data_IF_362564915669
#
_entry.id   IF_362564915669
#
_cell.length_a   1.000
_cell.length_b   1.000
_cell.length_c   1.000
_cell.angle_alpha   90.00
_cell.angle_beta   90.00
_cell.angle_gamma   90.00
#
_symmetry.space_group_name_H-M   'P 1'
#
loop_
_entity.id
_entity.type
_entity.pdbx_description
1 polymer ?
#
# COMPACT_ATOMS: atom_id res chain seq x y z
N UNK A 1 -9.75 -2.70 -27.87
CA UNK A 1 -9.44 -3.94 -28.11
C UNK A 1 -8.39 -4.00 -26.15
N UNK A 2 -7.88 -3.49 -25.98
CA UNK A 2 -7.24 -3.33 -24.76
C UNK A 2 -8.25 -3.63 -23.67
N UNK A 3 -8.95 -2.29 -23.69
CA UNK A 3 -10.14 -2.00 -22.72
C UNK A 3 -10.96 -3.30 -22.61
N UNK A 4 -11.27 -3.72 -23.73
CA UNK A 4 -12.51 -4.45 -23.96
C UNK A 4 -11.85 -5.80 -22.82
N UNK A 5 -10.47 -6.66 -22.95
CA UNK A 5 -9.63 -7.44 -22.88
C UNK A 5 -9.48 -7.15 -21.16
N UNK A 6 -9.19 -5.86 -20.75
CA UNK A 6 -9.48 -5.34 -19.32
C UNK A 6 -10.74 -5.88 -18.54
N UNK A 7 -12.08 -4.92 -19.26
CA UNK A 7 -13.42 -5.10 -18.77
C UNK A 7 -13.31 -6.74 -18.57
N UNK A 8 -13.33 -7.69 -19.74
CA UNK A 8 -13.44 -9.12 -19.39
C UNK A 8 -12.60 -9.77 -18.59
N UNK A 9 -11.68 -9.42 -18.48
CA UNK A 9 -10.61 -10.05 -17.08
C UNK A 9 -11.18 -9.41 -15.93
N UNK A 10 -11.71 -8.57 -15.49
CA UNK A 10 -12.39 -7.34 -14.43
C UNK A 10 -13.65 -8.41 -14.32
N UNK A 11 -14.23 -8.82 -14.62
CA UNK A 11 -15.82 -9.42 -14.88
C UNK A 11 -16.11 -10.29 -13.83
N UNK A 12 -14.84 -11.48 -13.56
CA UNK A 12 -15.17 -12.21 -12.47
C UNK A 12 -14.84 -11.60 -10.89
N UNK A 13 -14.05 -10.51 -10.83
CA UNK A 13 -13.42 -9.60 -9.93
C UNK A 13 -14.55 -8.96 -9.47
N UNK A 14 -15.30 -8.00 -10.32
CA UNK A 14 -16.47 -6.87 -10.41
C UNK A 14 -17.99 -7.44 -9.72
N UNK A 15 -17.76 -9.17 -9.33
CA UNK A 15 -19.33 -9.51 -9.28
C UNK A 15 -19.47 -9.97 -7.37
N UNK A 16 -20.23 -9.67 -6.97
CA UNK A 16 -19.96 -9.90 -5.68
C UNK A 16 -20.39 -11.46 -5.05
N UNK A 17 -21.23 -11.98 -5.92
CA UNK A 17 -21.40 -12.81 -5.17
C UNK A 17 -20.46 -13.74 -6.02
N UNK A 18 -19.77 -13.91 -7.02
CA UNK A 18 -18.63 -14.74 -6.91
C UNK A 18 -17.20 -14.50 -6.37
N UNK A 19 -16.54 -12.75 -5.40
CA UNK A 19 -16.16 -12.28 -4.98
C UNK A 19 -16.24 -13.07 -3.46
N UNK A 20 -17.74 -13.45 -3.09
CA UNK A 20 -17.90 -13.40 -1.87
C UNK A 20 -18.28 -15.01 -1.31
N UNK A 21 -17.64 -16.22 -2.46
CA UNK A 21 -18.29 -17.51 -3.00
C UNK A 21 -18.09 -18.02 -1.11
N UNK A 22 -18.59 -19.20 -0.88
CA UNK A 22 -18.52 -19.93 0.37
C UNK A 22 -16.68 -20.11 0.09
N UNK A 23 -16.39 -20.45 -0.97
CA UNK A 23 -15.31 -21.32 -1.73
C UNK A 23 -14.27 -20.61 -1.58
N UNK A 24 -14.54 -19.21 -1.74
CA UNK A 24 -13.28 -17.99 -1.19
C UNK A 24 -13.16 -17.67 0.15
N UNK A 25 -14.65 -17.24 0.74
CA UNK A 25 -14.58 -17.01 1.92
C UNK A 25 -13.42 -18.22 2.85
N UNK A 26 -13.85 -19.62 2.90
CA UNK A 26 -13.20 -20.40 3.47
C UNK A 26 -11.77 -20.31 3.27
N UNK A 27 -11.33 -19.85 2.25
CA UNK A 27 -10.11 -19.89 1.20
C UNK A 27 -9.20 -18.34 2.30
N UNK A 28 -9.98 -17.87 2.40
CA UNK A 28 -9.86 -16.42 2.78
C UNK A 28 -9.60 -16.77 4.50
N UNK A 29 -10.27 -17.30 4.98
CA UNK A 29 -10.25 -18.20 6.64
C UNK A 29 -8.93 -18.89 6.79
N UNK A 30 -8.51 -20.12 5.68
CA UNK A 30 -7.20 -20.19 6.10
C UNK A 30 -6.16 -19.23 5.69
N UNK A 31 -6.06 -18.55 4.74
CA UNK A 31 -5.35 -17.76 4.81
C UNK A 31 -4.96 -16.39 6.38
N UNK A 32 -5.87 -16.14 7.00
CA UNK A 32 -6.68 -15.37 8.07
C UNK A 32 -5.72 -15.87 9.52
N UNK A 33 -5.88 -17.29 9.15
CA UNK A 33 -5.62 -18.60 10.28
C UNK A 33 -4.27 -18.41 11.15
N UNK A 34 -2.84 -18.06 9.35
CA UNK A 34 -2.03 -18.21 9.33
C UNK A 34 -1.03 -17.48 10.50
N UNK A 35 0.01 -18.20 10.93
CA UNK A 35 0.54 -17.45 12.07
C UNK A 35 -0.12 -16.40 13.40
N UNK A 36 -1.35 -17.18 13.53
CA UNK A 36 -1.96 -16.78 14.72
C UNK A 36 -2.82 -17.90 15.05
N UNK A 37 -2.56 -18.88 14.93
CA UNK A 37 -4.00 -20.03 15.01
C UNK A 37 -3.80 -20.57 16.79
N UNK A 38 -2.77 -19.70 17.42
CA UNK A 38 -2.38 -19.68 18.67
C UNK A 38 -3.39 -19.15 19.53
N UNK A 39 -3.54 -17.79 18.87
CA UNK A 39 -5.04 -17.08 20.10
C UNK A 39 -6.31 -17.80 19.99
N UNK A 40 -6.61 -17.26 21.31
CA UNK A 40 -7.58 -17.94 21.68
C UNK A 40 -9.02 -17.80 20.91
N UNK A 41 -8.89 -16.56 20.39
CA UNK A 41 -10.34 -15.98 19.40
C UNK A 41 -10.36 -16.85 18.30
N UNK A 42 -9.06 -16.96 17.46
CA UNK A 42 -9.04 -17.66 16.27
C UNK A 42 -9.07 -19.28 16.57
N UNK A 43 -8.54 -20.02 17.76
CA UNK A 43 -9.06 -21.24 18.14
C UNK A 43 -10.66 -21.38 18.27
N UNK A 44 -11.34 -20.37 18.82
CA UNK A 44 -12.72 -20.58 19.00
C UNK A 44 -13.57 -20.63 17.77
N UNK A 45 -13.37 -19.49 17.26
CA UNK A 45 -13.80 -19.58 15.54
C UNK A 45 -13.57 -20.71 15.11
N UNK A 46 -12.19 -21.31 14.93
CA UNK A 46 -11.26 -22.39 14.25
C UNK A 46 -12.70 -23.50 14.56
N UNK A 47 -12.48 -23.85 15.98
CA UNK A 47 -13.64 -25.15 16.29
C UNK A 47 -14.67 -25.34 15.44
N UNK A 48 -15.76 -24.33 15.54
CA UNK A 48 -17.24 -24.08 14.16
C UNK A 48 -16.51 -23.41 12.71
N UNK A 49 -15.37 -23.49 12.32
CA UNK A 49 -15.21 -23.30 11.08
C UNK A 49 -15.91 -23.34 10.00
N UNK A 50 -16.87 -24.35 9.63
CA UNK A 50 -18.01 -24.25 8.32
C UNK A 50 -18.95 -24.02 9.05
N UNK A 51 -19.75 -23.85 9.87
CA UNK A 51 -20.47 -23.56 10.06
C UNK A 51 -20.77 -21.78 10.51
N UNK A 52 -19.32 -21.27 11.06
CA UNK A 52 -19.32 -19.63 11.10
C UNK A 52 -19.13 -19.16 9.29
N UNK A 53 -18.26 -19.79 9.04
CA UNK A 53 -18.57 -19.36 7.09
C UNK A 53 -19.70 -19.30 6.45
N UNK A 54 -20.63 -20.41 6.12
CA UNK A 54 -21.80 -20.45 6.12
C UNK A 54 -22.57 -19.49 6.70
N UNK A 55 -22.77 -19.26 8.15
CA UNK A 55 -23.43 -18.06 8.66
C UNK A 55 -22.79 -16.50 7.86
N UNK A 56 -21.63 -16.63 7.79
CA UNK A 56 -21.03 -15.34 7.45
C UNK A 56 -21.54 -15.12 5.67
N UNK A 57 -21.49 -16.50 5.09
CA UNK A 57 -21.84 -16.45 3.96
C UNK A 57 -23.50 -16.14 3.55
N UNK A 58 -24.41 -16.82 4.61
CA UNK A 58 -25.50 -16.46 4.23
C UNK A 58 -25.95 -14.78 4.69
N UNK A 59 -25.11 -14.25 5.77
CA UNK A 59 -25.69 -13.26 5.77
C UNK A 59 -25.20 -12.05 4.64
N UNK A 60 -23.72 -12.25 3.99
CA UNK A 60 -23.30 -11.52 2.98
C UNK A 60 -24.29 -11.57 1.57
N UNK A 61 -25.27 -12.73 1.59
CA UNK A 61 -25.97 -13.31 -0.03
C UNK A 61 -27.39 -12.40 0.33
N UNK A 62 -27.60 -12.79 1.81
CA UNK A 62 -29.07 -11.86 1.79
C UNK A 62 -28.80 -9.92 2.40
N UNK A 63 -27.51 -9.61 2.21
CA UNK A 63 -27.19 -8.13 2.59
C UNK A 63 -27.62 -7.30 3.93
N UNK A 64 -27.18 -8.90 4.40
CA UNK A 64 -27.54 -8.40 6.41
C UNK A 64 -26.15 -8.67 7.04
N UNK A 65 -25.12 -8.55 6.54
CA UNK A 65 -23.71 -8.46 6.85
C UNK A 65 -23.44 -7.36 7.60
N UNK A 66 -23.29 -7.35 9.41
CA UNK A 66 -22.80 -6.40 10.06
C UNK A 66 -21.31 -6.41 10.53
N UNK A 67 -21.04 -5.47 10.35
CA UNK A 67 -19.24 -5.40 10.96
C UNK A 67 -19.10 -5.57 12.32
N UNK A 68 -18.89 -6.33 13.18
CA UNK A 68 -18.55 -6.59 14.44
C UNK A 68 -18.07 -4.77 15.15
N UNK A 69 -17.44 -4.17 14.45
CA UNK A 69 -16.80 -3.27 15.17
C UNK A 69 -15.27 -3.75 15.29
N UNK A 70 -14.41 -2.85 15.63
CA UNK A 70 -12.89 -3.04 15.92
C UNK A 70 -12.85 -3.10 17.59
N UNK A 71 -11.47 -4.29 17.96
CA UNK A 71 -10.75 -4.12 19.10
C UNK A 71 -9.66 -3.04 18.83
N UNK A 72 -9.30 -2.32 19.91
CA UNK A 72 -8.48 -1.21 19.93
C UNK A 72 -7.91 -1.16 20.82
N UNK A 73 -6.21 -0.91 20.37
CA UNK A 73 -5.15 -1.34 21.82
C UNK A 73 -4.31 -0.29 20.88
N UNK A 74 -3.66 0.23 21.57
CA UNK A 74 -2.16 1.01 21.75
C UNK A 74 -1.21 -0.01 21.80
N UNK A 75 -0.46 -0.06 20.46
CA UNK A 75 0.86 -0.47 19.99
C UNK A 75 2.13 0.53 20.60
N UNK A 76 3.51 -0.01 21.34
CA UNK A 76 4.62 0.61 21.30
C UNK A 76 6.08 0.61 20.55
N UNK A 77 5.69 0.58 19.68
CA UNK A 77 6.91 -0.11 18.34
C UNK A 77 7.82 0.47 18.54
N UNK A 78 9.01 0.32 18.76
CA UNK A 78 10.57 1.06 18.20
C UNK A 78 10.37 2.60 18.81
N UNK A 79 10.01 3.33 19.85
CA UNK A 79 9.51 4.41 20.29
C UNK A 79 8.63 5.14 19.48
N UNK A 80 8.05 4.21 19.12
CA UNK A 80 6.31 4.89 18.21
C UNK A 80 5.00 4.57 18.56
N UNK A 81 4.62 5.32 19.24
CA UNK A 81 2.72 5.12 19.76
C UNK A 81 1.84 4.66 18.49
N UNK A 82 1.52 3.52 18.53
CA UNK A 82 0.36 3.79 17.32
C UNK A 82 -0.76 3.21 18.22
N UNK A 83 -2.03 3.60 17.49
CA UNK A 83 -3.32 3.32 17.68
C UNK A 83 -3.75 2.22 16.92
N UNK A 84 -4.32 1.05 17.51
CA UNK A 84 -4.22 -0.35 16.37
C UNK A 84 -6.04 -0.30 16.09
N UNK A 85 -6.23 -0.51 15.39
CA UNK A 85 -7.65 -0.86 15.17
C UNK A 85 -7.67 -1.99 14.93
N UNK A 86 -8.22 -3.05 15.14
CA UNK A 86 -8.13 -4.38 14.49
C UNK A 86 -9.59 -5.04 14.70
N UNK A 87 -10.21 -6.02 13.30
CA UNK A 87 -11.06 -6.56 13.25
C UNK A 87 -11.50 -7.71 13.91
N UNK A 88 -12.31 -8.62 14.30
CA UNK A 88 -12.41 -10.04 14.74
C UNK A 88 -12.23 -10.53 13.95
N UNK A 89 -12.46 -11.92 13.81
CA UNK A 89 -11.52 -12.81 12.91
C UNK A 89 -12.80 -12.96 11.61
N UNK A 90 -14.07 -13.25 11.89
CA UNK A 90 -15.06 -13.21 11.25
C UNK A 90 -14.95 -11.96 10.12
N UNK A 91 -15.29 -10.61 10.67
CA UNK A 91 -15.01 -9.55 9.79
C UNK A 91 -13.70 -9.53 9.13
N UNK A 92 -12.46 -10.15 9.65
CA UNK A 92 -10.95 -10.06 8.66
C UNK A 92 -11.14 -10.80 7.73
N UNK A 93 -12.01 -12.00 7.96
CA UNK A 93 -12.52 -13.22 6.65
C UNK A 93 -13.02 -12.51 5.65
N UNK A 94 -14.05 -11.79 5.78
CA UNK A 94 -14.67 -11.09 5.20
C UNK A 94 -13.50 -10.21 4.08
N UNK A 95 -13.01 -8.90 4.84
CA UNK A 95 -12.14 -8.37 4.59
C UNK A 95 -11.13 -8.66 3.79
N UNK A 96 -10.46 -9.81 4.55
CA UNK A 96 -9.55 -11.05 3.78
C UNK A 96 -10.22 -11.24 1.76
N UNK A 97 -11.51 -11.77 1.63
CA UNK A 97 -12.19 -12.12 1.02
C UNK A 97 -12.07 -11.21 -0.28
N UNK A 98 -12.16 -9.92 0.00
CA UNK A 98 -13.04 -8.67 -0.54
C UNK A 98 -11.59 -8.50 -1.09
N UNK A 99 -10.85 -8.55 -0.28
CA UNK A 99 -9.31 -7.63 -0.96
C UNK A 99 -8.47 -8.85 -1.80
N UNK A 100 -8.65 -10.08 -1.74
CA UNK A 100 -7.88 -10.84 -2.30
C UNK A 100 -8.57 -11.57 -3.93
N UNK A 101 -9.93 -11.41 -3.86
CA UNK A 101 -10.67 -11.48 -4.94
C UNK A 101 -11.49 -10.35 -5.48
N UNK A 102 -11.66 -8.66 -5.19
CA UNK A 102 -12.06 -8.03 -5.82
C UNK A 102 -10.77 -6.89 -6.01
N UNK A 103 -10.49 -6.14 -4.47
CA UNK A 103 -9.83 -5.10 -4.45
C UNK A 103 -8.46 -5.31 -5.12
N UNK A 104 -7.55 -5.95 -4.99
CA UNK A 104 -6.33 -6.15 -5.19
C UNK A 104 -6.30 -6.95 -6.83
N UNK A 105 -6.81 -7.75 -7.46
CA UNK A 105 -7.34 -8.24 -9.08
C UNK A 105 -7.30 -6.94 -9.82
N UNK A 106 -8.16 -6.15 -8.99
CA UNK A 106 -8.64 -4.52 -9.84
C UNK A 106 -7.72 -3.44 -10.18
N UNK A 107 -7.14 -3.09 -8.57
CA UNK A 107 -6.59 -2.13 -8.56
C UNK A 107 -5.20 -2.03 -8.66
N UNK A 108 -4.31 -2.84 -8.42
CA UNK A 108 -3.13 -3.18 -8.73
C UNK A 108 -2.73 -3.28 -10.75
N UNK A 109 -3.45 -3.57 -10.97
CA UNK A 109 -3.26 -3.04 -12.54
C UNK A 109 -3.37 -1.53 -13.13
N UNK A 110 -3.79 -1.10 -12.11
CA UNK A 110 -4.07 0.13 -12.44
C UNK A 110 -2.80 0.74 -11.77
N UNK A 111 -1.78 0.21 -11.27
CA UNK A 111 -0.61 0.55 -10.36
C UNK A 111 0.67 1.00 -11.30
N UNK A 112 1.97 2.04 -11.04
CA UNK A 112 2.70 2.05 -11.63
C UNK A 112 3.64 0.61 -10.95
N UNK A 113 4.89 -0.14 -12.28
CA UNK A 113 5.66 -0.76 -11.92
C UNK A 113 6.40 -0.78 -10.72
N UNK A 114 6.56 0.16 -10.54
CA UNK A 114 7.64 1.12 -8.64
C UNK A 114 7.33 0.76 -7.67
N UNK A 115 5.96 1.10 -7.76
CA UNK A 115 5.03 0.93 -6.77
C UNK A 115 5.52 -0.45 -5.68
N UNK A 116 6.32 -0.51 -4.93
CA UNK A 116 6.96 -1.67 -4.49
C UNK A 116 6.37 -1.99 -3.06
N UNK A 117 4.94 -1.69 -3.03
CA UNK A 117 4.45 -1.97 -0.83
C UNK A 117 3.34 -2.95 -1.57
N UNK A 118 2.86 -3.66 -0.43
CA UNK A 118 1.69 -4.39 -0.71
C UNK A 118 1.24 -5.58 -1.52
N UNK A 119 2.16 -5.33 -2.65
CA UNK A 119 1.56 -6.81 -3.52
C UNK A 119 1.98 -8.12 -3.69
N UNK A 120 1.75 -8.45 -4.42
CA UNK A 120 2.15 -9.87 -4.46
C UNK A 120 3.19 -10.16 -5.39
N UNK A 121 4.02 -10.82 -4.89
CA UNK A 121 5.84 -10.32 -5.28
C UNK A 121 6.58 -9.32 -5.71
N UNK A 122 5.78 -8.48 -4.56
CA UNK A 122 6.28 -7.30 -4.40
C UNK A 122 6.58 -6.90 -2.60
N UNK A 123 7.61 -5.78 -2.49
CA UNK A 123 7.95 -6.18 -0.77
C UNK A 123 9.29 -5.02 -0.78
N UNK A 124 9.67 -5.17 0.71
CA UNK A 124 11.24 -4.48 0.66
C UNK A 124 11.68 -5.08 -0.27
N UNK A 125 12.49 -6.47 -0.51
CA UNK A 125 13.36 -6.55 -1.28
C UNK A 125 12.93 -6.14 -2.82
N UNK A 126 11.95 -6.13 -3.33
CA UNK A 126 11.72 -5.61 -5.18
C UNK A 126 11.75 -3.70 -4.56
N UNK A 127 11.55 -3.40 -3.42
CA UNK A 127 11.96 -2.06 -3.86
C UNK A 127 13.31 -1.63 -3.33
N UNK A 128 14.12 -2.46 -3.11
CA UNK A 128 15.63 -1.95 -2.60
C UNK A 128 15.94 -2.88 -4.13
N UNK A 129 15.79 -3.66 -4.56
CA UNK A 129 16.20 -4.16 -6.00
C UNK A 129 16.15 -2.77 -6.96
N UNK A 130 14.68 -2.45 -7.26
CA UNK A 130 14.10 -1.55 -7.76
C UNK A 130 15.40 -0.16 -7.66
N UNK A 131 15.61 0.44 -6.47
CA UNK A 131 16.26 1.45 -6.53
C UNK A 131 18.15 1.15 -6.97
N UNK A 132 18.39 -0.05 -6.58
CA UNK A 132 19.22 -0.31 -7.10
C UNK A 132 19.50 -0.20 -8.53
N UNK A 133 18.51 -0.87 -9.19
CA UNK A 133 18.50 -1.02 -11.42
C UNK A 133 18.40 0.92 -11.37
N UNK A 134 17.55 1.39 -10.91
CA UNK A 134 17.76 2.87 -11.12
C UNK A 134 18.82 3.57 -11.03
N UNK A 135 19.67 3.25 -9.82
CA UNK A 135 21.09 3.89 -9.80
C UNK A 135 22.19 3.45 -10.51
N UNK A 136 22.20 2.20 -10.96
CA UNK A 136 23.17 1.15 -12.09
C UNK A 136 22.32 2.24 -13.70
N UNK A 137 21.01 1.92 -13.77
CA UNK A 137 21.02 2.98 -15.04
C UNK A 137 21.39 4.37 -14.92
N UNK A 138 21.21 5.03 -13.84
CA UNK A 138 21.82 6.40 -14.00
C UNK A 138 23.15 6.71 -13.68
N UNK A 139 24.01 5.57 -13.40
CA UNK A 139 25.52 5.71 -13.91
C UNK A 139 26.15 5.18 -15.15
N UNK A 140 25.16 4.09 -15.36
CA UNK A 140 25.75 4.17 -16.95
C UNK A 140 25.55 5.10 -17.99
N UNK A 141 24.66 6.01 -17.76
CA UNK A 141 24.80 7.10 -18.61
C UNK A 141 25.11 8.74 -17.70
N UNK A 142 25.07 8.31 -16.47
CA UNK A 142 25.59 10.30 -16.04
C UNK A 142 26.54 10.07 -15.13
N UNK A 143 27.43 9.09 -14.98
CA UNK A 143 28.39 8.16 -13.47
C UNK A 143 27.67 8.72 -12.14
N UNK A 144 28.56 9.05 -11.74
CA UNK A 144 28.41 9.68 -10.11
C UNK A 144 27.74 10.82 -9.80
N UNK A 145 26.88 11.50 -11.09
CA UNK A 145 26.74 13.42 -11.26
C UNK A 145 25.39 12.75 -11.06
N UNK A 146 24.64 14.01 -9.93
CA UNK A 146 23.18 13.94 -9.98
C UNK A 146 22.86 13.98 -8.55
N UNK A 147 21.97 13.83 -8.35
CA UNK A 147 20.97 14.26 -7.09
C UNK A 147 19.90 12.43 -6.95
N UNK A 148 19.21 12.92 -5.27
CA UNK A 148 18.04 11.76 -5.10
C UNK A 148 17.22 12.52 -4.79
N UNK A 149 15.85 12.64 -5.28
CA UNK A 149 14.98 13.54 -4.29
C UNK A 149 14.79 12.27 -2.94
N UNK A 150 14.86 12.42 -1.60
CA UNK A 150 13.68 11.89 -0.95
C UNK A 150 12.35 12.22 -0.58
N UNK A 151 11.12 11.76 -0.48
CA UNK A 151 10.16 12.33 0.42
C UNK A 151 9.31 11.45 0.71
N UNK A 152 8.58 11.49 2.29
CA UNK A 152 7.85 10.55 2.88
C UNK A 152 6.32 11.53 3.17
N UNK A 153 5.21 11.05 3.03
CA UNK A 153 4.02 11.24 3.45
C UNK A 153 4.05 11.49 5.24
N UNK A 154 3.50 12.55 5.28
CA UNK A 154 3.25 12.80 6.99
C UNK A 154 1.56 12.32 7.88
N UNK A 155 1.65 11.22 8.26
CA UNK A 155 1.03 10.65 8.86
C UNK A 155 0.03 10.01 7.76
N UNK A 156 0.68 8.84 6.72
CA UNK A 156 -0.42 9.30 5.47
C UNK A 156 -1.30 8.31 5.64
N UNK A 157 -1.94 7.19 6.41
CA UNK A 157 -2.95 6.56 6.95
C UNK A 157 -4.09 7.41 7.62
N UNK A 158 -3.45 8.15 8.68
CA UNK A 158 -4.74 9.20 9.46
C UNK A 158 -4.77 10.02 8.52
N UNK A 159 -4.34 10.40 7.14
CA UNK A 159 -4.95 11.14 6.27
C UNK A 159 -5.53 11.23 4.92
N UNK A 160 -5.73 9.59 4.65
CA UNK A 160 -6.48 9.37 3.73
C UNK A 160 -7.88 9.74 3.26
N UNK A 161 -7.83 10.58 2.28
CA UNK A 161 -9.23 11.15 1.86
C UNK A 161 -9.74 9.79 1.81
N UNK A 162 -11.56 9.83 2.25
CA UNK A 162 -12.71 9.00 1.78
C UNK A 162 -12.83 9.20 0.54
N UNK A 163 -13.29 10.50 0.73
CA UNK A 163 -13.61 10.54 -1.01
C UNK A 163 -12.79 10.11 -2.11
N UNK A 164 -11.16 10.41 -2.29
CA UNK A 164 -11.04 10.51 -3.22
C UNK A 164 -10.82 8.66 -3.37
N UNK A 165 -10.58 8.07 -2.04
CA UNK A 165 -10.97 6.75 -2.64
C UNK A 165 -11.93 6.27 -2.62
N UNK A 166 -12.85 6.51 -2.64
CA UNK A 166 -14.42 6.14 -3.04
C UNK A 166 -14.35 6.60 -4.42
N UNK A 167 -13.83 7.38 -4.55
CA UNK A 167 -14.17 7.82 -6.43
C UNK A 167 -13.20 7.21 -7.26
N UNK A 168 -11.96 6.51 -6.63
CA UNK A 168 -11.19 5.81 -7.44
C UNK A 168 -11.98 4.45 -7.56
N UNK A 169 -12.63 3.96 -6.69
CA UNK A 169 -13.71 2.66 -6.38
C UNK A 169 -14.90 2.86 -7.44
N UNK A 170 -15.73 3.99 -7.68
CA UNK A 170 -16.48 4.06 -8.70
C UNK A 170 -16.32 4.29 -10.17
N UNK A 171 -14.69 4.19 -9.80
CA UNK A 171 -14.36 4.73 -11.08
C UNK A 171 -13.98 3.02 -11.89
N UNK A 172 -13.36 2.11 -10.76
CA UNK A 172 -12.99 0.56 -11.16
C UNK A 172 -13.88 0.09 -11.02
N UNK A 173 -15.13 -0.44 -10.15
CA UNK A 173 -15.96 -1.13 -9.71
C UNK A 173 -17.24 -0.67 -10.78
N UNK A 174 -18.14 -1.59 -10.98
CA UNK A 174 -19.77 -1.58 -11.19
C UNK A 174 -20.63 -2.03 -10.25
N UNK A 175 -20.27 -2.99 -9.93
CA UNK A 175 -20.87 -3.87 -8.99
C UNK A 175 -21.21 -2.88 -7.34
N UNK A 176 -22.42 -2.41 -7.40
CA UNK A 176 -22.98 -1.68 -6.30
C UNK A 176 -22.95 -2.23 -4.53
N UNK A 177 -23.07 -3.77 -4.97
CA UNK A 177 -23.47 -4.55 -3.63
C UNK A 177 -21.66 -4.21 -3.14
N UNK A 178 -20.70 -4.49 -4.15
CA UNK A 178 -19.19 -4.92 -3.34
C UNK A 178 -18.97 -3.34 -3.61
N UNK A 179 -19.45 -2.47 -3.73
CA UNK A 179 -18.97 -0.99 -3.68
C UNK A 179 -19.77 -0.33 -2.06
N UNK A 180 -20.89 -0.93 -2.57
CA UNK A 180 -21.85 -0.41 -0.84
C UNK A 180 -21.17 -0.97 0.68
N UNK A 181 -20.58 -2.65 0.39
CA UNK A 181 -20.07 -2.94 1.00
C UNK A 181 -18.39 -2.48 1.47
N UNK A 182 -17.44 -2.08 0.58
CA UNK A 182 -16.16 -1.58 0.89
C UNK A 182 -16.20 -0.18 1.36
N UNK A 183 -17.38 0.13 0.92
CA UNK A 183 -17.52 1.86 1.70
C UNK A 183 -17.94 1.73 3.16
N UNK A 184 -18.79 1.17 3.31
CA UNK A 184 -19.19 0.76 4.86
C UNK A 184 -18.04 0.86 5.53
N UNK A 185 -17.09 -0.52 5.47
CA UNK A 185 -15.41 -0.56 5.78
C UNK A 185 -14.95 0.75 5.76
N UNK A 186 -14.64 1.57 4.63
CA UNK A 186 -14.28 2.64 4.93
C UNK A 186 -14.47 3.44 6.06
N UNK A 187 -15.52 4.10 6.00
CA UNK A 187 -16.89 4.64 6.96
C UNK A 187 -16.68 4.13 8.40
N UNK A 188 -16.23 2.66 8.20
CA UNK A 188 -15.99 2.40 10.15
C UNK A 188 -14.72 3.12 10.56
N UNK A 189 -13.81 3.96 10.01
CA UNK A 189 -12.66 4.61 10.31
C UNK A 189 -13.34 5.82 11.08
N UNK A 190 -14.45 6.20 10.59
CA UNK A 190 -14.71 7.83 10.64
C UNK A 190 -14.66 8.74 9.45
N UNK A 191 -14.60 10.04 9.39
CA UNK A 191 -14.53 11.26 8.65
C UNK A 191 -13.51 11.26 7.70
N UNK A 192 -11.93 10.78 7.89
CA UNK A 192 -11.17 10.44 7.22
C UNK A 192 -9.86 9.46 7.65
N UNK A 193 -8.65 8.81 7.12
CA UNK A 193 -7.99 8.09 7.16
C UNK A 193 -8.61 6.21 7.49
N UNK A 194 -7.41 5.71 7.75
CA UNK A 194 -7.80 4.35 7.29
C UNK A 194 -6.96 3.57 8.86
N UNK A 195 -7.31 2.87 9.26
CA UNK A 195 -7.18 2.23 10.47
C UNK A 195 -5.84 1.49 9.73
N UNK A 196 -4.24 1.62 11.00
CA UNK A 196 -3.74 0.78 11.09
C UNK A 196 -4.12 -1.06 11.45
N UNK A 197 -3.61 -2.14 10.33
CA UNK A 197 -3.78 -3.54 10.89
C UNK A 197 -5.11 -4.20 9.83
N UNK A 198 -5.76 -3.39 9.34
CA UNK A 198 -6.52 -3.95 7.99
C UNK A 198 -5.84 -4.33 6.57
N UNK A 199 -6.20 -5.37 5.78
CA UNK A 199 -6.00 -5.42 4.54
C UNK A 199 -6.58 -4.23 3.31
N UNK A 200 -7.72 -4.30 4.09
CA UNK A 200 -8.61 -2.85 2.94
C UNK A 200 -7.67 -1.68 3.10
N UNK A 201 -6.90 -1.09 4.46
CA UNK A 201 -6.76 0.27 4.61
C UNK A 201 -5.41 0.16 3.52
N UNK A 202 -4.63 -0.90 3.30
CA UNK A 202 -3.53 -1.17 2.55
C UNK A 202 -3.60 -0.62 1.88
N UNK A 203 -4.25 -1.55 0.88
CA UNK A 203 -4.61 -1.57 -0.57
C UNK A 203 -5.37 0.03 -1.21
N UNK A 204 -6.26 0.53 0.06
CA UNK A 204 -7.18 1.39 -0.55
C UNK A 204 -6.11 2.74 -0.48
N UNK A 205 -4.86 2.95 0.50
CA UNK A 205 -3.74 3.97 0.79
C UNK A 205 -2.92 3.52 -0.72
N UNK A 206 -2.42 2.78 -0.77
CA UNK A 206 -2.10 2.94 -2.18
C UNK A 206 -2.51 3.03 -3.12
N UNK A 207 -4.00 3.06 -3.32
CA UNK A 207 -4.64 3.51 -4.83
C UNK A 207 -4.71 5.01 -4.65
N UNK A 208 -5.13 5.69 -3.42
CA UNK A 208 -5.54 7.17 -3.16
C UNK A 208 -4.02 7.82 -3.85
N UNK A 209 -2.87 7.59 -3.76
CA UNK A 209 -1.50 8.17 -4.04
C UNK A 209 -1.16 7.73 -5.79
N UNK A 210 -2.01 6.62 -6.25
CA UNK A 210 -1.78 5.95 -7.53
C UNK A 210 -1.72 7.54 -8.83
N UNK A 211 -2.31 7.94 -8.46
CA UNK A 211 -2.44 9.62 -9.29
C UNK A 211 -1.33 10.11 -9.67
N UNK A 212 -0.37 10.46 -8.33
CA UNK A 212 0.95 10.90 -8.07
C UNK A 212 2.04 10.03 -8.44
N UNK A 213 2.03 9.15 -8.78
CA UNK A 213 2.89 8.03 -9.17
C UNK A 213 3.13 8.25 -10.39
N UNK A 214 1.40 7.98 -11.70
CA UNK A 214 1.92 8.35 -13.04
C UNK A 214 1.86 9.55 -12.70
N UNK A 215 1.52 10.60 -12.48
CA UNK A 215 1.67 11.88 -12.68
C UNK A 215 3.67 11.93 -12.99
N UNK A 216 4.46 11.47 -11.93
CA UNK A 216 5.54 11.54 -11.75
C UNK A 216 5.88 10.56 -12.91
N UNK A 217 5.56 9.34 -13.63
CA UNK A 217 6.27 8.49 -14.41
C UNK A 217 5.62 9.42 -15.91
N UNK A 218 4.32 9.46 -15.87
CA UNK A 218 4.27 10.18 -17.29
C UNK A 218 4.19 11.70 -17.96
N UNK A 219 3.94 12.95 -16.47
CA UNK A 219 4.19 13.83 -17.31
C UNK A 219 5.25 14.14 -16.53
N UNK A 220 6.07 14.28 -15.79
CA UNK A 220 6.95 14.69 -14.79
C UNK A 220 8.15 13.65 -16.12
N UNK A 221 8.38 12.49 -16.05
CA UNK A 221 8.34 11.46 -17.18
C UNK A 221 9.89 11.20 -16.51
N UNK A 222 9.70 11.21 -14.73
CA UNK A 222 11.11 10.55 -14.07
C UNK A 222 11.18 9.03 -14.10
N UNK A 223 12.24 8.76 -14.96
CA UNK A 223 12.41 6.92 -14.93
C UNK A 223 12.98 6.36 -13.55
N UNK A 224 13.99 7.34 -13.27
CA UNK A 224 14.24 6.73 -11.68
C UNK A 224 13.37 7.07 -10.75
N UNK A 225 12.08 6.91 -10.72
CA UNK A 225 10.81 6.98 -9.62
C UNK A 225 10.43 5.69 -8.92
N UNK A 226 10.44 5.45 -7.68
CA UNK A 226 9.96 4.65 -7.09
C UNK A 226 9.14 4.97 -5.27
N UNK A 227 8.02 4.21 -5.15
CA UNK A 227 7.62 4.63 -3.46
C UNK A 227 7.20 2.99 -2.98
N UNK A 228 7.05 3.18 -1.51
CA UNK A 228 7.00 1.97 -0.71
C UNK A 228 5.89 2.64 0.18
N UNK A 229 5.13 2.21 0.28
CA UNK A 229 3.99 3.27 0.81
C UNK A 229 4.16 4.75 1.06
N UNK A 230 4.13 5.02 2.03
CA UNK A 230 4.40 6.59 2.01
C UNK A 230 6.20 7.29 1.72
N UNK A 231 6.90 6.66 1.82
CA UNK A 231 8.48 6.90 1.34
C UNK A 231 8.34 6.39 -0.14
N UNK A 232 8.71 7.44 -0.73
CA UNK A 232 9.16 7.71 -1.95
C UNK A 232 10.56 8.25 -2.55
N UNK A 233 11.25 7.87 -3.64
CA UNK A 233 12.21 8.91 -4.67
C UNK A 233 11.96 9.09 -5.98
N UNK A 234 13.05 10.06 -6.38
CA UNK A 234 13.19 10.39 -7.26
C UNK A 234 14.94 11.01 -8.09
N UNK A 235 14.93 10.06 -9.00
CA UNK A 235 16.67 10.59 -9.32
C UNK A 235 16.68 11.13 -10.35
N UNK A 236 17.32 12.16 -10.56
CA UNK A 236 17.82 12.72 -11.82
C UNK A 236 19.18 13.69 -11.74
N UNK A 237 19.85 14.22 -12.97
CA UNK A 237 21.10 15.20 -12.99
C UNK A 237 21.22 16.56 -12.59
N UNK A 238 19.80 17.01 -12.47
CA UNK A 238 19.72 18.11 -12.18
C UNK A 238 18.83 18.41 -10.63
N UNK A 239 19.46 19.33 -9.88
CA UNK A 239 19.38 19.53 -8.61
C UNK A 239 17.71 20.50 -8.82
N UNK A 240 17.90 21.56 -9.60
CA UNK A 240 16.80 22.75 -9.35
C UNK A 240 15.87 22.05 -10.53
N UNK A 241 15.83 20.86 -11.22
CA UNK A 241 14.67 20.00 -11.85
C UNK A 241 13.84 19.36 -10.87
N UNK A 242 14.78 18.61 -9.71
CA UNK A 242 14.17 17.55 -8.71
C UNK A 242 13.52 19.14 -7.67
N UNK A 243 13.97 19.79 -7.21
CA UNK A 243 13.04 20.96 -6.83
C UNK A 243 11.87 21.91 -7.41
N UNK A 244 11.95 21.51 -8.65
CA UNK A 244 10.29 21.83 -9.40
C UNK A 244 9.59 20.49 -9.22
N UNK A 245 9.82 19.06 -9.15
CA UNK A 245 9.05 18.12 -8.53
C UNK A 245 8.64 18.03 -7.67
N UNK A 246 9.42 18.52 -6.38
CA UNK A 246 8.85 18.82 -4.88
C UNK A 246 7.51 20.10 -5.01
N UNK A 247 7.37 20.76 -5.81
CA UNK A 247 6.54 21.85 -6.18
C UNK A 247 5.06 21.27 -6.63
N UNK A 248 5.34 20.51 -7.48
CA UNK A 248 4.18 19.96 -8.62
C UNK A 248 4.03 18.38 -7.65
N UNK A 249 4.65 17.64 -6.92
CA UNK A 249 4.54 16.34 -6.01
C UNK A 249 3.60 17.05 -4.70
N UNK A 250 3.98 18.12 -4.15
CA UNK A 250 3.10 18.95 -3.09
C UNK A 250 1.65 19.51 -3.60
N UNK A 251 1.50 20.15 -5.07
CA UNK A 251 -0.01 20.53 -5.47
C UNK A 251 -0.88 19.02 -5.67
N UNK A 252 -0.48 18.14 -6.24
CA UNK A 252 -0.80 16.94 -6.68
C UNK A 252 -0.84 15.91 -4.95
N UNK A 253 -0.22 16.10 -3.83
CA UNK A 253 -0.53 15.67 -2.72
C UNK A 253 -1.64 16.67 -2.01
N UNK A 254 -1.45 17.71 -2.03
CA UNK A 254 -2.62 18.62 -1.82
C UNK A 254 -4.18 18.19 -2.38
N UNK A 255 -4.26 18.22 -3.84
CA UNK A 255 -5.63 17.35 -4.12
C UNK A 255 -6.03 15.91 -4.01
N UNK A 256 -5.03 15.15 -3.55
CA UNK A 256 -5.55 14.07 -2.96
C UNK A 256 -5.60 13.86 -1.26
N UNK A 257 -5.70 14.91 -0.45
CA UNK A 257 -5.48 14.91 0.87
C UNK A 257 -4.31 14.72 1.27
N UNK A 258 -2.98 14.32 0.55
CA UNK A 258 -1.69 13.70 1.28
C UNK A 258 -0.90 14.99 1.85
N UNK A 259 -0.33 15.02 3.01
CA UNK A 259 0.68 16.11 3.21
C UNK A 259 2.00 15.65 3.28
N UNK A 260 2.76 16.10 2.53
CA UNK A 260 4.47 15.76 2.32
C UNK A 260 5.04 15.94 3.83
N UNK A 261 5.95 15.76 4.63
CA UNK A 261 6.42 15.34 5.47
C UNK A 261 8.10 16.24 5.10
N UNK A 262 7.61 17.48 5.30
CA UNK A 262 8.61 18.44 4.73
C UNK A 262 10.21 18.60 5.60
N UNK A 263 10.33 17.53 6.87
CA UNK A 263 11.45 17.29 7.38
C UNK A 263 12.58 16.30 6.75
N UNK A 264 11.43 15.05 6.33
CA UNK A 264 11.95 13.84 5.66
C UNK A 264 12.27 14.60 3.82
N UNK A 265 11.65 14.96 3.30
CA UNK A 265 11.63 15.42 1.73
C UNK A 265 12.80 16.40 1.97
N UNK A 266 13.77 15.54 1.26
CA UNK A 266 15.55 15.92 0.94
C UNK A 266 15.78 15.87 -0.53
N UNK A 267 17.04 16.40 -0.69
CA UNK A 267 17.18 16.33 -2.20
C UNK A 267 18.80 16.11 -1.73
N UNK A 268 19.68 15.34 -2.21
CA UNK A 268 20.89 14.78 -1.53
C UNK A 268 21.73 14.48 -2.89
N UNK A 269 23.02 15.03 -2.71
CA UNK A 269 23.68 14.64 -3.88
C UNK A 269 23.93 12.82 -3.89
N UNK A 270 24.22 12.33 -5.16
CA UNK A 270 24.17 10.83 -4.68
C UNK A 270 25.28 9.99 -4.62
N UNK A 271 26.89 11.25 -4.98
CA UNK A 271 27.89 10.79 -4.29
C UNK A 271 28.03 10.93 -2.93
N UNK A 272 27.10 11.53 -1.72
CA UNK A 272 27.33 11.26 -0.45
C UNK A 272 26.38 10.37 -0.16
N UNK A 273 25.88 9.41 -0.75
CA UNK A 273 24.94 8.66 -0.58
C UNK A 273 23.87 8.96 0.48
N UNK A 274 23.27 8.09 0.69
CA UNK A 274 22.03 8.95 1.43
C UNK A 274 20.65 7.09 1.61
N UNK A 275 20.01 7.47 2.31
CA UNK A 275 19.31 6.30 3.36
C UNK A 275 17.62 6.33 2.69
N UNK A 276 17.42 5.33 2.44
CA UNK A 276 16.05 4.87 1.94
C UNK A 276 15.28 3.24 2.85
N UNK A 277 14.49 3.13 3.15
CA UNK A 277 13.78 1.98 3.72
C UNK A 277 14.82 1.66 4.69
N UNK A 278 16.05 2.32 5.48
CA UNK A 278 16.43 1.72 6.83
C UNK A 278 18.12 1.40 5.86
N UNK A 279 17.81 1.17 4.73
CA UNK A 279 19.26 0.99 3.96
C UNK A 279 20.08 2.00 3.75
N UNK A 280 21.49 2.42 3.73
CA UNK A 280 22.26 3.05 3.54
C UNK A 280 22.78 2.84 1.61
N UNK A 281 22.50 3.88 1.14
CA UNK A 281 23.19 3.39 -0.47
C UNK A 281 24.39 4.33 -0.53
N UNK A 282 24.97 3.81 -1.31
CA UNK A 282 25.94 4.83 -2.17
C UNK A 282 26.80 4.01 -3.48
N UNK A 283 27.31 4.99 -4.53
CA UNK A 283 27.26 4.79 -5.22
C UNK A 283 29.16 4.76 -5.71
N UNK A 284 29.74 3.36 -5.68
CA UNK A 284 31.66 3.82 -5.90
C UNK A 284 31.50 4.85 -7.03
N UNK A 285 33.25 4.80 -6.87
CA UNK A 285 33.41 5.31 -8.68
C UNK A 285 33.58 4.40 -9.76
N UNK A 286 33.51 3.19 -9.18
CA UNK A 286 33.14 2.13 -10.50
C UNK A 286 31.89 1.85 -10.82
N UNK A 287 31.04 2.53 -10.58
CA UNK A 287 29.79 2.05 -10.07
C UNK A 287 28.91 0.91 -9.75
N UNK A 288 29.46 0.43 -8.70
CA UNK A 288 29.40 -0.14 -7.73
C UNK A 288 28.02 0.00 -6.84
N UNK A 289 26.99 -0.08 -6.67
CA UNK A 289 25.94 0.42 -5.88
C UNK A 289 25.68 -0.60 -4.46
N UNK A 290 26.48 -0.28 -3.35
CA UNK A 290 26.67 -0.76 -2.34
C UNK A 290 25.76 -0.10 -1.16
N UNK A 291 25.32 -1.77 -0.21
CA UNK A 291 24.00 -1.28 0.46
C UNK A 291 24.69 -1.83 2.00
N UNK A 292 24.13 -1.05 2.87
CA UNK A 292 24.83 -1.15 4.17
C UNK A 292 23.55 -1.21 4.83
N UNK A 293 23.54 -1.98 6.01
CA UNK A 293 22.20 -1.57 7.08
C UNK A 293 22.35 -0.24 7.46
N UNK A 294 21.68 0.73 8.13
CA UNK A 294 21.51 1.39 8.93
C UNK A 294 22.05 1.58 10.41
N UNK A 295 23.17 2.21 10.44
CA UNK A 295 24.03 1.61 11.51
C UNK A 295 23.12 1.88 13.17
N UNK A 296 21.84 2.61 13.12
CA UNK A 296 21.42 2.71 14.09
C UNK A 296 20.25 1.54 14.79
N UNK A 297 19.96 0.76 13.30
CA UNK A 297 19.71 -0.05 13.35
C UNK A 297 20.20 -1.49 14.15
N UNK A 298 21.72 -1.70 13.57
CA UNK A 298 22.31 -3.20 14.18
C UNK A 298 22.72 -2.33 15.78
N UNK A 299 22.56 -1.37 16.00
CA UNK A 299 22.67 -1.07 17.42
C UNK A 299 21.84 -1.75 17.86
N UNK A 300 20.51 -1.39 18.02
CA UNK A 300 19.68 -1.89 18.13
C UNK A 300 18.99 -3.57 18.61
N UNK A 301 19.59 -3.77 17.35
CA UNK A 301 19.33 -6.22 16.92
C UNK A 301 20.73 -6.03 18.32
N UNK A 302 21.68 -5.28 18.77
CA UNK A 302 22.44 -5.91 19.78
C UNK A 302 21.94 -6.06 21.15
N UNK A 303 21.25 -5.06 21.80
CA UNK A 303 20.23 -4.46 22.67
C UNK A 303 19.19 -5.89 22.98
#
# INVERSE_FOLDING_TARGET
ARRAKRDAACAEHDNYDEVFSYKHLYQSYKCCRRGVSWKASVQKYTANAPLNILHTYNQLAAGKFKSPGFYEFDLYERGKHRHIRSTVISERVVQRCLCDNALVPILERTFVYDNGASMKNKGYDFATRRITQHLHEHYRKYGNEGYILLFDFSKFFDNVSHEVVKAILHKEFTDERLLALTEHFIDAFGDKGMGLGSQISQVLALASANRLDHYVKEVLQVRGYGRYMDDGYLIHTSKAYLQNCVAHIRAICAELGITLNEKKTQIVKLSHGFSWLKVRFFITKTGKVVRKIYKRSVTKMRQ
#
